data_IF_813237911654
#
_entry.id   IF_813237911654
#
_cell.length_a   1.000
_cell.length_b   1.000
_cell.length_c   1.000
_cell.angle_alpha   90.00
_cell.angle_beta   90.00
_cell.angle_gamma   90.00
#
_symmetry.space_group_name_H-M   'P 1'
#
loop_
_entity.id
_entity.type
_entity.pdbx_description
1 polymer ?
#
# COMPACT_ATOMS: atom_id res chain seq x y z
N UNK A 1 -38.73 17.21 -0.08
CA UNK A 1 -38.84 16.06 -0.98
C UNK A 1 -37.70 15.47 -0.69
N UNK A 2 -37.71 14.33 0.75
CA UNK A 2 -36.33 13.42 0.90
C UNK A 2 -36.23 12.32 -0.37
N UNK A 3 -35.28 12.10 -0.29
CA UNK A 3 -34.56 11.11 -2.18
C UNK A 3 -34.28 10.15 -0.51
N UNK A 4 -34.63 8.99 -0.42
CA UNK A 4 -34.74 7.62 0.20
C UNK A 4 -33.84 6.76 -0.91
N UNK A 5 -32.66 6.84 -0.92
CA UNK A 5 -31.12 6.58 -1.89
C UNK A 5 -31.25 4.98 -0.84
N UNK A 6 -32.18 3.98 -1.83
CA UNK A 6 -32.05 2.89 -0.99
C UNK A 6 -30.42 2.10 -0.89
N UNK A 7 -30.09 1.39 -0.22
CA UNK A 7 -28.91 0.75 -0.12
C UNK A 7 -28.54 -0.58 -1.40
N UNK A 8 -29.50 -0.66 -1.94
CA UNK A 8 -29.43 -1.76 -2.97
C UNK A 8 -29.28 -0.85 -4.36
N UNK A 9 -29.21 0.72 -4.43
CA UNK A 9 -29.01 0.94 -5.61
C UNK A 9 -27.75 1.48 -6.28
N UNK A 10 -26.97 1.84 -4.57
CA UNK A 10 -25.57 1.69 -4.64
C UNK A 10 -24.72 0.89 -5.27
N UNK A 11 -25.52 -0.61 -4.79
CA UNK A 11 -24.99 -1.77 -4.94
C UNK A 11 -25.12 -2.09 -6.28
N UNK A 12 -26.31 -1.40 -7.13
CA UNK A 12 -26.17 -1.68 -8.73
C UNK A 12 -25.65 -0.91 -9.36
N UNK A 13 -25.09 0.74 -8.77
CA UNK A 13 -24.31 1.37 -9.18
C UNK A 13 -22.61 0.89 -9.29
N UNK A 14 -22.11 0.62 -8.45
CA UNK A 14 -21.04 -0.84 -8.39
C UNK A 14 -21.10 -1.77 -9.36
N UNK A 15 -22.16 -2.32 -9.63
CA UNK A 15 -21.77 -3.59 -10.17
C UNK A 15 -22.38 -3.18 -11.79
N UNK A 16 -22.79 -1.77 -12.65
CA UNK A 16 -22.67 -1.47 -13.62
C UNK A 16 -21.28 -0.64 -13.98
N UNK A 17 -20.25 -0.72 -13.74
CA UNK A 17 -18.61 -0.15 -13.90
C UNK A 17 -17.70 -1.41 -13.84
N UNK A 18 -18.50 -2.38 -14.09
CA UNK A 18 -17.67 -3.90 -14.42
C UNK A 18 -17.14 -4.17 -15.87
N UNK A 19 -17.77 -3.13 -16.52
CA UNK A 19 -17.57 -3.48 -18.15
C UNK A 19 -16.08 -3.92 -18.61
N UNK A 20 -15.61 -4.53 -19.06
CA UNK A 20 -14.03 -4.98 -19.51
C UNK A 20 -13.88 -4.13 -20.71
N UNK A 21 -13.02 -3.14 -20.36
CA UNK A 21 -12.06 -2.52 -21.63
C UNK A 21 -10.57 -3.22 -21.76
N UNK A 22 -11.11 -4.15 -22.71
CA UNK A 22 -10.21 -4.99 -23.31
C UNK A 22 -9.61 -4.05 -24.73
N UNK A 23 -8.21 -3.50 -24.04
CA UNK A 23 -7.23 -2.72 -24.97
C UNK A 23 -6.03 -4.15 -25.14
N UNK A 24 -6.37 -4.24 -26.16
CA UNK A 24 -5.24 -5.45 -26.48
C UNK A 24 -4.05 -4.64 -27.66
N UNK A 25 -2.88 -3.98 -27.21
CA UNK A 25 -1.79 -3.94 -27.81
C UNK A 25 -0.59 -5.02 -27.51
N UNK A 26 -0.02 -5.62 -27.97
CA UNK A 26 0.93 -6.93 -27.88
C UNK A 26 2.35 -5.92 -27.68
N UNK A 27 3.08 -6.63 -26.67
CA UNK A 27 4.59 -6.92 -26.52
C UNK A 27 5.16 -7.18 -25.42
N UNK A 28 5.24 -8.65 -24.96
CA UNK A 28 5.91 -9.35 -23.63
C UNK A 28 5.58 -8.40 -22.49
N UNK A 29 3.92 -8.32 -22.42
CA UNK A 29 3.42 -8.08 -20.92
C UNK A 29 2.96 -9.31 -20.13
N UNK A 30 3.42 -9.52 -19.29
CA UNK A 30 2.80 -11.14 -18.20
C UNK A 30 2.16 -10.10 -17.31
N UNK A 31 0.69 -10.63 -17.65
CA UNK A 31 -0.53 -10.09 -16.97
C UNK A 31 -0.57 -10.58 -15.23
N UNK A 32 0.32 -9.38 -14.65
CA UNK A 32 0.12 -9.66 -12.98
C UNK A 32 -1.34 -10.08 -12.24
N UNK A 33 -1.38 -10.82 -12.16
CA UNK A 33 -2.52 -11.49 -11.63
C UNK A 33 -2.85 -10.63 -9.86
N UNK A 34 -3.54 -9.08 -10.23
CA UNK A 34 -3.76 -8.24 -9.11
C UNK A 34 -4.51 -8.69 -8.22
N UNK A 35 -5.53 -9.66 -8.38
CA UNK A 35 -6.52 -9.60 -7.93
C UNK A 35 -6.49 -9.91 -6.51
N UNK A 36 -5.90 -11.23 -6.53
CA UNK A 36 -5.22 -11.64 -4.75
C UNK A 36 -4.41 -10.40 -4.01
N UNK A 37 -4.00 -9.44 -4.72
CA UNK A 37 -3.18 -8.06 -4.00
C UNK A 37 -4.55 -7.27 -3.24
N UNK A 38 -5.35 -7.46 -4.50
CA UNK A 38 -6.71 -6.26 -4.39
C UNK A 38 -7.01 -6.40 -2.57
N UNK A 39 -7.28 -8.05 -2.55
CA UNK A 39 -8.02 -8.31 -1.55
C UNK A 39 -7.03 -8.24 -0.21
N UNK A 40 -5.88 -8.57 -0.31
CA UNK A 40 -4.97 -8.02 0.79
C UNK A 40 -5.03 -6.06 1.10
N UNK A 41 -4.84 -5.27 -0.23
CA UNK A 41 -4.32 -4.51 0.02
C UNK A 41 -5.98 -3.35 0.48
N UNK A 42 -6.89 -3.79 0.14
CA UNK A 42 -8.43 -3.21 0.86
C UNK A 42 -8.74 -3.40 1.98
N UNK A 43 -8.01 -3.95 2.88
CA UNK A 43 -8.34 -3.65 4.27
C UNK A 43 -7.23 -2.33 5.16
N UNK A 44 -6.20 -2.32 4.80
CA UNK A 44 -5.29 -1.56 5.03
C UNK A 44 -5.89 -0.20 4.34
N UNK A 45 -6.23 0.10 3.15
CA UNK A 45 -6.86 1.36 2.71
C UNK A 45 -7.95 1.98 3.84
N UNK A 46 -8.76 0.92 3.97
CA UNK A 46 -9.96 1.48 5.01
C UNK A 46 -9.06 1.58 6.47
N UNK A 47 -8.47 1.04 7.01
CA UNK A 47 -7.96 1.31 8.37
C UNK A 47 -7.65 2.77 7.92
N UNK A 48 -6.48 2.96 7.13
CA UNK A 48 -6.14 4.37 6.47
C UNK A 48 -7.37 5.29 6.69
N UNK A 49 -7.55 5.14 5.57
CA UNK A 49 -9.17 6.16 5.98
C UNK A 49 -10.04 6.39 7.30
N UNK A 50 -9.53 5.68 8.42
CA UNK A 50 -10.28 5.03 8.99
C UNK A 50 -8.96 5.94 10.11
N UNK A 51 -8.25 6.09 10.45
CA UNK A 51 -7.10 7.11 11.01
C UNK A 51 -6.94 8.56 10.38
N UNK A 52 -7.57 8.60 9.49
CA UNK A 52 -7.38 10.23 8.80
C UNK A 52 -8.80 10.66 9.48
N UNK A 53 -9.76 9.84 9.52
CA UNK A 53 -10.93 9.98 10.05
C UNK A 53 -11.13 10.63 11.34
N UNK A 54 -9.94 9.19 11.91
CA UNK A 54 -9.91 9.84 13.34
C UNK A 54 -8.57 10.73 14.16
N UNK A 55 -8.28 11.08 12.73
CA UNK A 55 -7.31 12.18 13.20
C UNK A 55 -7.96 13.43 13.01
N UNK A 56 -8.59 13.81 11.73
CA UNK A 56 -9.12 15.28 11.24
C UNK A 56 -10.41 15.07 12.47
N UNK A 57 -10.83 14.47 13.18
CA UNK A 57 -12.01 14.64 14.47
C UNK A 57 -10.68 14.87 15.48
N UNK A 58 -9.62 14.92 15.61
CA UNK A 58 -8.83 14.76 16.88
C UNK A 58 -8.65 16.81 16.54
N UNK A 59 -8.07 17.40 15.51
CA UNK A 59 -8.01 18.26 14.98
C UNK A 59 -9.14 19.35 15.29
N UNK A 60 -10.66 18.75 15.07
CA UNK A 60 -11.57 19.58 15.74
C UNK A 60 -12.04 19.60 16.94
N UNK A 61 -11.53 18.51 17.72
CA UNK A 61 -11.47 18.05 19.27
C UNK A 61 -10.64 17.44 19.77
N UNK A 62 -9.52 18.36 20.39
CA UNK A 62 -7.54 18.48 20.64
C UNK A 62 -7.77 17.72 21.90
N UNK A 63 -8.82 17.65 22.82
CA UNK A 63 -8.79 16.78 23.55
C UNK A 63 -9.19 15.24 23.66
N UNK A 64 -10.08 14.87 22.24
CA UNK A 64 -10.66 13.53 22.15
C UNK A 64 -8.95 12.48 21.72
N UNK A 65 -9.83 11.40 22.41
CA UNK A 65 -8.40 10.45 22.70
C UNK A 65 -7.96 9.98 21.51
N UNK A 66 -6.43 9.82 21.83
CA UNK A 66 -6.05 9.22 20.31
C UNK A 66 -5.86 7.87 20.20
N UNK A 67 -5.99 7.10 21.38
CA UNK A 67 -5.63 5.73 21.40
C UNK A 67 -5.81 4.62 19.94
N UNK A 68 -7.29 5.32 19.46
CA UNK A 68 -7.98 4.71 18.02
C UNK A 68 -6.92 5.19 17.01
N UNK A 69 -6.21 6.60 16.52
CA UNK A 69 -5.89 7.21 15.61
C UNK A 69 -3.97 6.12 15.52
N UNK A 70 -3.56 5.82 17.10
CA UNK A 70 -2.15 5.41 17.07
C UNK A 70 -2.28 3.79 16.74
N UNK A 71 -3.61 3.00 17.08
CA UNK A 71 -3.72 2.04 16.47
C UNK A 71 -3.86 1.88 15.14
N UNK A 72 -4.86 2.27 14.51
CA UNK A 72 -5.08 2.66 12.98
C UNK A 72 -3.84 2.78 12.20
N UNK A 73 -2.77 4.25 12.46
CA UNK A 73 -1.45 3.99 12.07
C UNK A 73 -0.57 3.27 12.13
N UNK A 74 -0.19 2.76 13.24
CA UNK A 74 0.23 1.36 13.52
C UNK A 74 0.33 0.29 12.71
N UNK A 75 -1.21 0.18 12.59
CA UNK A 75 -1.50 -1.31 11.96
C UNK A 75 -1.44 -1.03 10.03
N UNK A 76 -1.22 0.27 9.83
CA UNK A 76 -1.62 0.64 8.29
C UNK A 76 0.13 0.27 8.30
N UNK A 77 1.11 0.94 8.50
CA UNK A 77 2.43 0.89 8.48
C UNK A 77 2.91 -0.98 8.81
N UNK A 78 2.25 -1.67 9.76
CA UNK A 78 2.76 -2.82 9.77
C UNK A 78 2.04 -3.29 8.16
N UNK A 79 0.30 -3.12 7.81
CA UNK A 79 0.21 -3.08 6.60
C UNK A 79 0.58 -3.31 5.51
N UNK A 80 1.47 -1.96 5.19
CA UNK A 80 2.49 -1.65 4.46
C UNK A 80 3.30 -2.87 3.91
N UNK A 81 3.95 -3.49 5.03
CA UNK A 81 4.95 -4.17 5.13
C UNK A 81 4.19 -5.53 4.59
N UNK A 82 3.33 -6.04 5.16
CA UNK A 82 2.96 -7.32 4.46
C UNK A 82 2.38 -7.09 2.86
N UNK A 83 1.67 -6.10 2.96
CA UNK A 83 1.52 -5.78 0.92
C UNK A 83 2.38 -5.48 0.36
N UNK A 84 3.99 -5.30 0.79
CA UNK A 84 5.05 -4.79 -0.05
C UNK A 84 5.77 -6.43 -0.11
N UNK A 85 5.52 -7.29 0.95
CA UNK A 85 5.97 -8.46 0.32
C UNK A 85 5.34 -9.68 -0.06
N UNK A 86 4.07 -9.25 -0.44
CA UNK A 86 2.74 -10.21 -1.08
C UNK A 86 3.33 -9.44 -2.74
N UNK A 87 3.31 -8.17 -2.87
CA UNK A 87 4.10 -7.80 -4.11
C UNK A 87 5.51 -8.28 -4.52
N UNK A 88 6.17 -8.52 -3.66
CA UNK A 88 7.46 -9.13 -4.27
C UNK A 88 6.86 -10.71 -4.07
N UNK A 89 6.39 -11.42 -3.34
CA UNK A 89 6.06 -12.65 -3.08
C UNK A 89 5.49 -13.39 -4.97
N UNK A 90 4.49 -12.14 -5.36
CA UNK A 90 3.35 -12.48 -6.54
C UNK A 90 4.65 -11.63 -7.78
N UNK A 91 5.57 -11.07 -7.58
CA UNK A 91 6.35 -10.84 -8.65
C UNK A 91 7.60 -12.16 -8.83
N UNK A 92 7.91 -12.70 -7.36
CA UNK A 92 8.98 -13.54 -8.03
C UNK A 92 8.48 -14.41 -8.66
N UNK A 93 7.16 -14.75 -8.26
CA UNK A 93 6.57 -16.11 -8.51
C UNK A 93 6.15 -16.27 -10.32
N UNK A 94 5.36 -15.19 -10.49
CA UNK A 94 5.25 -15.24 -12.22
C UNK A 94 5.98 -14.12 -12.52
N UNK A 95 7.01 -13.99 -12.53
CA UNK A 95 8.18 -13.42 -13.14
C UNK A 95 9.66 -14.55 -12.57
N UNK A 96 10.15 -15.99 -13.00
CA UNK A 96 11.19 -16.37 -13.36
C UNK A 96 12.26 -15.86 -13.08
N UNK A 97 12.48 -13.87 -13.88
CA UNK A 97 13.58 -13.33 -13.86
C UNK A 97 13.89 -12.48 -12.72
N UNK A 98 13.11 -12.34 -12.07
CA UNK A 98 12.97 -11.56 -10.61
C UNK A 98 13.03 -11.93 -9.75
N UNK A 99 13.60 -13.61 -9.60
CA UNK A 99 14.71 -14.41 -8.94
C UNK A 99 15.48 -13.88 -8.29
N UNK A 100 16.07 -13.61 -7.26
CA UNK A 100 17.66 -13.25 -6.90
C UNK A 100 18.26 -14.52 -6.89
N UNK A 101 19.19 -14.00 -7.71
CA UNK A 101 19.90 -15.33 -8.71
C UNK A 101 21.17 -15.64 -7.55
N UNK A 102 20.98 -16.91 -6.90
CA UNK A 102 21.63 -17.97 -5.98
C UNK A 102 23.09 -18.35 -7.29
N UNK A 103 22.98 -17.30 -7.91
CA UNK A 103 24.23 -18.34 -9.15
C UNK A 103 25.69 -17.59 -8.29
N UNK A 104 26.40 -18.72 -8.05
CA UNK A 104 27.91 -18.33 -7.38
C UNK A 104 28.65 -17.42 -8.93
N UNK A 105 29.16 -15.73 -8.35
CA UNK A 105 29.38 -15.34 -9.06
C UNK A 105 30.91 -15.46 -9.87
N UNK A 106 31.62 -16.41 -9.07
CA UNK A 106 32.54 -17.17 -9.25
C UNK A 106 32.94 -17.40 -10.79
N UNK A 107 33.10 -16.90 -11.82
CA UNK A 107 33.12 -17.37 -13.50
C UNK A 107 32.69 -16.93 -14.45
N UNK A 108 31.58 -15.82 -13.64
CA UNK A 108 30.81 -15.05 -14.81
C UNK A 108 31.68 -14.45 -15.18
N UNK A 109 31.30 -13.70 -16.46
CA UNK A 109 31.52 -12.55 -17.22
C UNK A 109 30.95 -11.01 -16.37
N UNK A 110 32.32 -9.97 -16.21
CA UNK A 110 31.79 -8.90 -15.35
C UNK A 110 31.03 -8.42 -15.61
N UNK A 111 30.56 -8.10 -17.04
CA UNK A 111 29.30 -7.37 -17.58
C UNK A 111 28.45 -8.07 -17.20
N UNK A 112 28.00 -9.40 -17.28
CA UNK A 112 26.83 -10.47 -16.81
C UNK A 112 26.72 -10.30 -15.29
N UNK A 113 27.63 -9.90 -14.79
CA UNK A 113 27.60 -10.01 -13.03
C UNK A 113 27.37 -8.70 -13.16
N UNK A 114 27.60 -7.43 -13.28
CA UNK A 114 27.00 -5.69 -13.41
C UNK A 114 25.29 -5.80 -13.78
N UNK A 115 25.15 -6.59 -14.64
CA UNK A 115 23.68 -6.68 -15.62
C UNK A 115 22.85 -7.24 -13.95
N UNK A 116 23.50 -8.06 -13.55
CA UNK A 116 22.34 -8.86 -12.46
C UNK A 116 22.56 -8.28 -10.95
N UNK A 117 23.80 -7.49 -10.92
CA UNK A 117 23.77 -6.45 -9.67
C UNK A 117 22.90 -5.00 -9.96
N UNK A 118 22.69 -4.68 -11.08
CA UNK A 118 21.78 -3.36 -11.58
C UNK A 118 20.32 -4.78 -11.44
N UNK A 119 20.09 -5.09 -11.52
CA UNK A 119 18.91 -6.01 -11.53
C UNK A 119 18.20 -6.13 -10.27
N UNK A 120 18.97 -6.54 -9.67
CA UNK A 120 18.82 -6.92 -7.80
C UNK A 120 18.54 -5.61 -7.58
N UNK A 121 19.29 -4.50 -7.64
CA UNK A 121 19.10 -3.26 -7.01
C UNK A 121 18.09 -2.70 -7.60
N UNK A 122 17.54 -2.81 -8.74
CA UNK A 122 16.31 -2.09 -9.18
C UNK A 122 14.81 -2.85 -8.33
N UNK A 123 14.77 -3.93 -8.41
CA UNK A 123 14.09 -4.65 -7.42
C UNK A 123 14.11 -4.33 -5.86
N UNK A 124 14.86 -4.33 -5.20
CA UNK A 124 14.70 -3.76 -4.17
C UNK A 124 14.38 -2.26 -4.37
N UNK A 125 14.87 -1.54 -4.94
CA UNK A 125 14.11 -0.05 -4.74
C UNK A 125 12.71 0.14 -5.44
N UNK A 126 12.00 -0.62 -5.64
CA UNK A 126 10.50 -1.00 -6.19
C UNK A 126 10.09 -1.64 -5.34
N UNK A 127 10.28 -2.73 -4.66
CA UNK A 127 9.51 -3.00 -2.88
C UNK A 127 9.66 -1.98 -2.49
N UNK A 128 11.35 -1.14 -2.13
CA UNK A 128 11.21 -0.29 -1.14
C UNK A 128 9.88 0.98 -1.61
N UNK A 129 9.71 1.22 -2.53
CA UNK A 129 9.00 2.38 -2.85
C UNK A 129 7.75 2.03 -2.86
N UNK A 130 7.07 0.53 -3.08
CA UNK A 130 5.76 0.12 -2.87
C UNK A 130 5.82 0.35 -1.54
N UNK A 131 6.50 0.41 -0.62
CA UNK A 131 6.33 -0.07 1.09
C UNK A 131 5.95 1.88 1.40
N UNK A 132 6.88 2.35 1.30
CA UNK A 132 6.66 3.76 1.14
C UNK A 132 5.59 4.30 0.93
N UNK A 133 5.26 4.04 -0.81
CA UNK A 133 3.57 4.68 -0.82
C UNK A 133 2.71 4.24 0.22
N UNK A 134 2.79 3.43 0.87
CA UNK A 134 1.70 2.91 1.65
C UNK A 134 1.70 3.61 3.18
N UNK A 135 2.95 3.30 3.59
CA UNK A 135 3.50 3.66 4.62
C UNK A 135 3.49 5.05 4.97
N UNK A 136 3.60 6.27 4.38
CA UNK A 136 4.16 7.75 4.48
C UNK A 136 3.05 8.49 4.95
N UNK A 137 1.55 7.89 4.33
CA UNK A 137 0.54 8.18 5.14
C UNK A 137 0.23 8.20 6.39
N UNK A 138 0.63 6.91 6.85
CA UNK A 138 0.30 6.47 8.33
C UNK A 138 1.42 7.12 8.92
N UNK A 139 2.73 7.28 8.51
CA UNK A 139 3.47 7.54 9.58
C UNK A 139 3.03 8.94 9.37
N UNK A 140 2.78 10.13 9.06
CA UNK A 140 2.24 11.34 8.88
C UNK A 140 1.07 11.52 9.96
N UNK A 141 -0.11 11.00 10.20
CA UNK A 141 -0.50 10.34 10.37
C UNK A 141 -0.22 10.80 12.42
N UNK A 142 0.78 9.70 12.25
CA UNK A 142 1.20 8.98 14.11
C UNK A 142 2.07 10.48 13.84
N UNK A 143 2.71 10.88 13.21
CA UNK A 143 3.63 11.88 13.94
C UNK A 143 2.32 13.52 14.30
N UNK A 144 2.10 13.38 13.57
CA UNK A 144 0.93 15.07 13.45
C UNK A 144 0.08 15.00 14.71
N UNK A 145 -0.02 13.44 14.98
CA UNK A 145 -0.95 12.91 16.34
C UNK A 145 -0.69 13.31 17.18
N UNK A 146 0.57 12.53 17.34
CA UNK A 146 2.03 12.43 18.45
C UNK A 146 2.60 14.98 18.69
N UNK A 147 2.36 15.12 17.96
CA UNK A 147 2.48 16.49 17.43
C UNK A 147 1.22 17.18 18.46
N UNK A 148 0.23 17.07 18.59
CA UNK A 148 -0.96 17.55 18.85
C UNK A 148 -1.08 17.35 20.49
N UNK A 149 -0.79 16.26 21.05
CA UNK A 149 -0.74 15.64 22.25
C UNK A 149 0.12 16.18 23.20
N UNK A 150 1.47 16.74 22.47
CA UNK A 150 2.77 17.33 22.75
C UNK A 150 2.82 18.93 23.20
N UNK A 151 1.62 19.45 22.06
CA UNK A 151 1.22 21.05 22.27
C UNK A 151 0.21 21.27 23.40
N UNK A 152 -0.44 19.69 23.63
CA UNK A 152 -2.03 20.06 24.52
C UNK A 152 -1.27 20.05 25.63
N UNK A 153 -0.14 19.13 26.04
CA UNK A 153 -0.02 18.90 27.19
C UNK A 153 1.41 20.02 27.95
N UNK A 154 1.62 20.59 26.92
CA UNK A 154 2.30 22.22 27.10
C UNK A 154 1.29 23.51 27.82
N UNK A 155 0.10 23.02 27.20
CA UNK A 155 -0.61 23.95 27.72
C UNK A 155 -1.56 23.92 28.86
N UNK A 156 -1.50 22.94 29.03
CA UNK A 156 -1.82 23.00 30.57
C UNK A 156 -1.00 22.64 31.33
#
# INVERSE_FOLDING_TARGET
>A
MKVNISKNTIALLFLLFSSNLSAQTTTNIHYIHLNDLLISVLPFYAITILGLGLFIHKLMRPNFPSKWLYICSITGILGAAAIAYQFQEIRTTQLPSAQPSKINMTGIPKEIQEQIVARESSELKETIANYWVVAIPNFILLGLGLGIEWRNKKAD
#
